data_IF_602954249341
#
_entry.id   IF_602954249341
#
_cell.length_a   1.000
_cell.length_b   1.000
_cell.length_c   1.000
_cell.angle_alpha   90.00
_cell.angle_beta   90.00
_cell.angle_gamma   90.00
#
_symmetry.space_group_name_H-M   'P 1'
#
loop_
_entity.id
_entity.type
_entity.pdbx_description
1 polymer ?
#
# COMPACT_ATOMS: atom_id res chain seq x y z
N UNK A 1 -0.49 8.45 23.84
CA UNK A 1 -1.35 7.85 23.21
C UNK A 1 -1.11 8.60 21.40
N UNK A 2 -1.01 7.63 20.73
CA UNK A 2 -0.55 8.02 19.15
C UNK A 2 -2.12 8.49 18.36
N UNK A 3 -3.20 8.29 18.65
CA UNK A 3 -4.49 8.81 18.08
C UNK A 3 -5.14 9.57 18.84
N UNK A 4 -4.66 9.90 19.70
CA UNK A 4 -5.84 11.25 20.26
C UNK A 4 -5.00 12.29 20.05
N UNK A 5 -5.85 13.22 19.61
CA UNK A 5 -5.45 14.65 19.15
C UNK A 5 -5.42 15.62 20.16
N UNK A 6 -4.16 16.14 20.08
CA UNK A 6 -3.73 16.92 21.21
C UNK A 6 -3.25 18.37 20.70
N UNK A 7 -3.54 19.49 21.43
CA UNK A 7 -3.15 20.74 20.71
C UNK A 7 -1.40 20.63 20.83
N UNK A 8 -0.86 22.10 19.67
CA UNK A 8 0.56 22.12 19.70
C UNK A 8 1.31 22.08 20.81
N UNK A 9 0.47 22.34 21.86
CA UNK A 9 1.48 22.34 23.81
C UNK A 9 1.44 21.18 24.26
N UNK A 10 0.83 20.02 23.37
CA UNK A 10 0.70 18.26 23.63
C UNK A 10 -0.86 18.23 25.02
N UNK A 11 -1.12 19.08 25.40
CA UNK A 11 -2.71 18.97 26.02
C UNK A 11 -3.58 18.14 24.98
N UNK A 12 -4.36 17.45 25.84
CA UNK A 12 -5.55 16.22 24.62
C UNK A 12 -6.59 17.47 24.55
N UNK A 13 -6.83 17.25 23.26
CA UNK A 13 -8.35 18.19 22.77
C UNK A 13 -9.65 16.95 22.92
N UNK A 14 -9.09 15.27 22.49
CA UNK A 14 -9.63 14.62 22.92
C UNK A 14 -9.59 14.18 23.91
N UNK A 15 -10.30 14.14 24.91
CA UNK A 15 -10.35 13.37 26.73
C UNK A 15 -10.49 12.17 26.61
N UNK A 16 -11.79 11.46 25.94
CA UNK A 16 -11.92 10.04 25.93
C UNK A 16 -11.99 9.86 24.52
N UNK A 17 -12.32 7.98 23.98
CA UNK A 17 -11.93 8.12 22.87
C UNK A 17 -13.89 8.43 22.14
N UNK A 18 -14.92 8.31 22.97
CA UNK A 18 -16.09 9.07 22.59
C UNK A 18 -15.71 10.29 22.16
N UNK A 19 -15.31 11.32 22.23
CA UNK A 19 -14.36 12.45 21.64
C UNK A 19 -13.78 12.23 20.71
N UNK A 20 -12.82 11.81 20.04
CA UNK A 20 -12.33 10.96 19.05
C UNK A 20 -13.25 10.19 18.21
N UNK A 21 -14.63 9.45 18.52
CA UNK A 21 -15.46 9.39 17.78
C UNK A 21 -16.23 10.02 17.54
N UNK A 22 -16.17 11.21 17.38
CA UNK A 22 -17.42 12.77 17.31
C UNK A 22 -16.68 13.18 16.41
N UNK A 23 -15.46 13.68 16.66
CA UNK A 23 -14.68 14.26 15.82
C UNK A 23 -14.86 13.48 14.38
N UNK A 24 -14.04 12.25 14.69
CA UNK A 24 -13.99 11.74 13.72
C UNK A 24 -15.46 11.69 12.53
N UNK A 25 -16.36 11.26 12.95
CA UNK A 25 -17.75 10.88 12.68
C UNK A 25 -18.52 12.44 11.94
N UNK A 26 -18.16 13.25 12.81
CA UNK A 26 -19.15 14.67 12.14
C UNK A 26 -18.01 14.74 11.25
N UNK A 27 -16.57 15.00 11.25
CA UNK A 27 -15.43 15.45 10.26
C UNK A 27 -15.88 15.13 8.51
N UNK A 28 -16.38 13.26 8.86
CA UNK A 28 -16.79 13.12 7.28
C UNK A 28 -18.04 12.60 6.67
N UNK A 29 -19.16 12.77 7.90
CA UNK A 29 -20.50 13.46 7.95
C UNK A 29 -20.43 14.92 7.00
N UNK A 30 -19.95 15.99 7.70
CA UNK A 30 -19.62 16.93 6.84
C UNK A 30 -19.46 17.18 5.18
N UNK A 31 -19.22 15.74 4.50
CA UNK A 31 -19.52 15.83 3.17
C UNK A 31 -20.72 15.47 2.51
N UNK A 32 -21.51 14.62 3.80
CA UNK A 32 -22.73 14.35 3.20
C UNK A 32 -23.66 15.79 3.23
N UNK A 33 -24.85 15.50 2.37
CA UNK A 33 -25.78 16.81 2.26
C UNK A 33 -26.58 16.76 3.88
N UNK A 34 -26.67 15.83 4.20
CA UNK A 34 -27.56 15.75 5.51
C UNK A 34 -26.58 15.24 6.42
N UNK A 35 -25.96 16.26 7.12
CA UNK A 35 -24.33 15.68 8.36
C UNK A 35 -25.57 15.34 9.34
N UNK A 36 -26.34 15.56 9.65
CA UNK A 36 -27.26 15.56 11.23
C UNK A 36 -27.66 14.30 11.13
N UNK A 37 -27.90 13.44 9.74
CA UNK A 37 -28.45 12.33 9.72
C UNK A 37 -27.35 11.34 9.80
N UNK A 38 -26.04 11.77 9.77
CA UNK A 38 -24.84 10.57 9.02
C UNK A 38 -24.02 10.95 10.08
N UNK A 39 -23.97 11.70 11.12
CA UNK A 39 -23.27 12.04 12.03
C UNK A 39 -23.20 10.81 13.03
N UNK A 40 -24.41 10.62 13.30
CA UNK A 40 -24.69 9.25 14.83
C UNK A 40 -24.90 8.05 14.17
N UNK A 41 -25.19 7.83 12.80
CA UNK A 41 -24.87 6.60 12.09
C UNK A 41 -23.25 6.00 11.93
N UNK A 42 -22.28 7.36 11.96
CA UNK A 42 -21.37 7.33 11.44
C UNK A 42 -20.29 6.48 12.88
N UNK A 43 -20.93 7.94 14.02
CA UNK A 43 -20.94 7.53 15.38
C UNK A 43 -21.27 6.35 15.75
N UNK A 44 -22.03 5.96 15.55
CA UNK A 44 -22.94 4.09 16.03
C UNK A 44 -22.00 3.26 15.37
N UNK A 45 -21.33 3.07 14.07
CA UNK A 45 -20.51 2.33 13.49
C UNK A 45 -18.89 2.40 14.06
N UNK A 46 -18.50 3.25 14.45
CA UNK A 46 -17.10 3.30 15.20
C UNK A 46 -17.07 3.09 16.86
N UNK A 47 -18.90 2.86 17.49
CA UNK A 47 -18.69 2.76 18.88
C UNK A 47 -18.70 1.55 18.89
N UNK A 48 -18.13 0.95 20.39
CA UNK A 48 -17.76 -0.40 20.61
C UNK A 48 -16.72 -1.35 19.85
N UNK A 49 -15.98 -0.75 18.63
CA UNK A 49 -15.10 -0.69 18.05
C UNK A 49 -15.75 -1.93 16.44
N UNK A 50 -16.46 -1.61 16.25
CA UNK A 50 -17.46 -2.15 15.57
C UNK A 50 -17.07 -1.96 14.14
N UNK A 51 -16.25 -0.75 13.57
CA UNK A 51 -15.57 -0.59 12.37
C UNK A 51 -14.64 0.29 12.93
N UNK A 52 -13.89 0.07 12.59
CA UNK A 52 -12.30 0.76 12.62
C UNK A 52 -11.55 1.00 11.52
N UNK A 53 -12.04 2.99 11.06
CA UNK A 53 -11.16 3.23 9.76
C UNK A 53 -9.49 3.02 10.39
N UNK A 54 -8.88 3.01 9.07
CA UNK A 54 -7.13 3.19 8.97
C UNK A 54 -6.68 4.37 10.17
N UNK A 55 -5.84 3.79 10.46
CA UNK A 55 -5.05 5.01 11.48
C UNK A 55 -4.80 6.65 11.04
N UNK A 56 -4.60 6.50 9.81
CA UNK A 56 -4.85 8.15 8.98
C UNK A 56 -5.91 8.90 9.12
N UNK A 57 -7.17 8.27 9.12
CA UNK A 57 -8.12 8.76 9.15
C UNK A 57 -8.86 8.95 10.64
N UNK A 58 -8.03 8.25 11.71
CA UNK A 58 -8.18 8.31 13.33
C UNK A 58 -7.72 9.62 13.43
N UNK A 59 -6.61 9.73 12.90
CA UNK A 59 -5.33 10.92 13.44
C UNK A 59 -5.27 12.09 12.31
N UNK A 60 -5.86 12.41 11.37
CA UNK A 60 -6.19 13.00 10.45
C UNK A 60 -7.37 13.75 10.48
N UNK A 61 -8.75 13.47 10.36
CA UNK A 61 -9.99 13.62 10.16
C UNK A 61 -10.26 14.75 11.45
N UNK A 62 -11.14 15.59 11.00
CA UNK A 62 -11.49 17.20 11.96
C UNK A 62 -10.44 17.88 12.15
N UNK A 63 -8.80 17.60 12.33
CA UNK A 63 -7.55 18.11 13.03
C UNK A 63 -6.99 19.06 12.68
N UNK A 64 -8.10 19.90 11.03
CA UNK A 64 -6.96 20.65 10.48
C UNK A 64 -5.66 20.87 10.14
N UNK A 65 -5.28 19.78 10.40
CA UNK A 65 -3.57 19.12 9.67
C UNK A 65 -3.71 19.21 8.01
N UNK A 66 -2.76 19.51 7.65
CA UNK A 66 -2.49 19.27 6.03
C UNK A 66 -1.95 18.05 6.30
N UNK A 67 -2.79 16.95 6.25
CA UNK A 67 -1.93 15.35 6.27
C UNK A 67 -3.31 14.60 5.28
N UNK A 68 -2.61 13.65 4.31
CA UNK A 68 -3.51 12.83 3.96
C UNK A 68 -4.32 11.69 5.39
N UNK A 69 -5.40 11.38 4.37
CA UNK A 69 -6.36 10.08 5.39
C UNK A 69 -5.97 8.95 4.67
N UNK A 70 -5.01 8.88 3.51
CA UNK A 70 -5.09 7.65 2.66
C UNK A 70 -3.60 7.02 3.65
N UNK A 71 -3.98 5.54 3.54
CA UNK A 71 -2.72 4.90 3.97
C UNK A 71 -1.75 4.49 2.77
N UNK A 72 -2.14 3.82 1.83
CA UNK A 72 -1.57 3.36 1.14
C UNK A 72 -1.43 4.23 -0.46
N UNK A 73 -0.04 3.89 -1.08
CA UNK A 73 0.43 4.84 -2.18
C UNK A 73 1.59 4.02 -3.21
N UNK A 74 1.08 3.54 -4.79
CA UNK A 74 1.76 3.57 -5.79
C UNK A 74 2.00 4.87 -6.12
N UNK A 75 3.27 4.53 -6.48
CA UNK A 75 3.86 5.73 -7.24
C UNK A 75 3.60 5.80 -9.03
N UNK A 76 4.13 6.28 -9.79
CA UNK A 76 4.41 6.75 -11.39
C UNK A 76 5.20 5.63 -11.93
N UNK A 77 5.03 4.96 -12.34
CA UNK A 77 6.60 4.60 -13.24
C UNK A 77 7.43 5.71 -13.42
N UNK A 78 8.95 4.62 -13.08
CA UNK A 78 10.12 5.86 -13.02
C UNK A 78 10.66 5.98 -14.37
N UNK A 79 10.82 7.02 -14.53
CA UNK A 79 11.54 7.07 -15.90
C UNK A 79 12.74 6.96 -15.92
N UNK A 80 13.13 6.55 -17.21
CA UNK A 80 14.84 5.57 -17.19
C UNK A 80 15.81 6.84 -17.50
N UNK A 81 15.81 7.79 -16.64
CA UNK A 81 16.86 8.96 -17.05
C UNK A 81 17.02 9.74 -15.38
N UNK A 82 18.14 10.53 -15.11
CA UNK A 82 17.95 11.19 -14.31
C UNK A 82 16.72 12.25 -13.45
N UNK A 83 16.27 13.10 -14.41
CA UNK A 83 15.79 14.27 -14.03
C UNK A 83 14.51 13.31 -13.61
N UNK A 84 13.50 12.39 -14.12
CA UNK A 84 12.50 11.56 -14.23
C UNK A 84 13.11 10.77 -12.47
N UNK A 85 13.91 10.23 -12.66
CA UNK A 85 14.21 9.50 -11.21
C UNK A 85 14.53 10.44 -9.80
N UNK A 86 15.06 11.82 -9.99
CA UNK A 86 14.81 12.39 -9.13
C UNK A 86 13.72 12.94 -8.78
N UNK A 87 12.96 13.37 -9.49
CA UNK A 87 11.97 14.04 -9.43
C UNK A 87 11.27 12.74 -9.02
N UNK A 88 10.94 11.49 -9.25
CA UNK A 88 9.90 10.52 -8.59
C UNK A 88 10.40 9.92 -6.92
N UNK A 89 11.47 10.53 -6.79
CA UNK A 89 12.20 10.28 -5.64
C UNK A 89 11.77 11.54 -4.88
N UNK A 90 11.21 12.89 -5.37
CA UNK A 90 11.40 14.43 -4.81
C UNK A 90 9.45 14.35 -4.35
N UNK A 91 8.86 13.16 -5.15
CA UNK A 91 7.10 12.95 -5.24
C UNK A 91 7.60 11.94 -4.29
N UNK A 92 7.78 10.81 -4.02
CA UNK A 92 8.19 10.11 -2.67
C UNK A 92 8.24 10.88 -1.74
N UNK A 93 8.97 11.76 -1.18
CA UNK A 93 9.67 12.33 -0.09
C UNK A 93 8.23 13.39 0.27
N UNK A 94 7.65 14.03 -0.92
CA UNK A 94 6.39 14.52 -0.45
C UNK A 94 5.09 13.74 0.20
N UNK A 95 4.93 12.34 -0.72
CA UNK A 95 3.66 11.83 -0.34
C UNK A 95 3.80 11.20 1.11
N UNK A 96 5.45 10.58 1.75
CA UNK A 96 5.66 10.27 2.67
C UNK A 96 5.52 11.58 3.90
N UNK A 97 6.20 12.56 3.51
CA UNK A 97 6.16 13.26 4.10
C UNK A 97 4.30 13.60 5.25
N UNK A 98 3.80 13.48 4.45
CA UNK A 98 2.11 13.69 4.41
C UNK A 98 1.54 12.37 5.48
N UNK A 99 2.44 11.09 5.11
CA UNK A 99 1.54 9.80 5.66
C UNK A 99 1.29 8.61 4.60
N UNK A 100 1.69 8.42 3.77
CA UNK A 100 1.63 7.56 2.46
C UNK A 100 2.46 6.67 3.25
N UNK A 101 2.29 5.01 2.96
CA UNK A 101 3.09 4.34 2.84
C UNK A 101 3.13 3.66 1.30
N UNK A 102 4.57 3.33 0.58
CA UNK A 102 4.80 3.66 -0.78
C UNK A 102 5.12 2.58 -1.65
N UNK A 103 4.18 2.14 -2.72
CA UNK A 103 4.71 0.93 -3.76
C UNK A 103 5.85 1.40 -4.76
N UNK A 104 6.55 0.97 -5.65
CA UNK A 104 7.04 1.46 -6.62
C UNK A 104 7.56 0.29 -7.26
N UNK A 105 7.73 0.26 -8.68
CA UNK A 105 8.26 -0.68 -9.94
C UNK A 105 9.16 -0.24 -10.06
N UNK A 106 10.36 -1.10 -9.78
CA UNK A 106 11.82 -0.38 -10.59
C UNK A 106 12.13 -0.95 -11.84
N UNK A 107 11.16 -2.29 -12.05
CA UNK A 107 11.65 -2.61 -13.48
C UNK A 107 11.48 -1.65 -14.99
N UNK A 108 11.25 -0.40 -14.75
CA UNK A 108 11.66 0.68 -15.53
C UNK A 108 13.06 1.05 -16.33
N UNK A 109 13.77 0.75 -15.04
CA UNK A 109 15.17 1.16 -15.03
C UNK A 109 16.04 0.65 -15.75
N UNK A 110 16.91 0.73 -16.44
CA UNK A 110 18.01 0.01 -17.40
C UNK A 110 19.16 -1.05 -16.06
N UNK A 111 19.04 -2.05 -16.58
CA UNK A 111 19.82 -2.96 -16.04
C UNK A 111 21.42 -2.17 -15.91
N UNK A 112 21.81 -2.74 -14.69
CA UNK A 112 23.45 -2.48 -14.77
C UNK A 112 24.52 -2.99 -15.26
N UNK A 113 25.25 -1.95 -15.62
CA UNK A 113 26.07 -1.96 -16.98
C UNK A 113 25.68 -2.00 -18.15
N UNK A 114 24.23 -1.28 -18.48
CA UNK A 114 23.63 -0.39 -19.30
C UNK A 114 24.29 0.85 -19.74
N UNK A 115 24.61 0.74 -21.22
CA UNK A 115 25.28 1.84 -21.68
C UNK A 115 24.70 3.32 -21.91
N UNK A 116 25.08 4.41 -21.15
CA UNK A 116 24.80 5.70 -21.18
C UNK A 116 25.13 6.52 -22.26
N UNK A 117 24.80 6.47 -23.49
CA UNK A 117 25.13 7.05 -24.48
C UNK A 117 25.29 8.39 -24.23
N UNK A 118 24.74 9.22 -23.73
CA UNK A 118 25.18 10.62 -23.86
C UNK A 118 26.73 11.20 -22.58
N UNK A 119 26.83 10.26 -22.07
CA UNK A 119 27.87 10.30 -20.96
C UNK A 119 29.19 9.37 -21.29
N UNK A 120 29.11 7.83 -21.77
CA UNK A 120 29.95 7.39 -21.86
C UNK A 120 30.49 6.14 -20.68
N UNK A 121 29.32 6.40 -20.07
CA UNK A 121 29.60 5.59 -18.93
C UNK A 121 28.58 4.51 -18.49
N UNK A 122 28.78 3.15 -17.55
CA UNK A 122 27.76 2.13 -17.48
C UNK A 122 26.83 2.54 -16.46
N UNK A 123 25.13 2.08 -16.55
CA UNK A 123 24.44 2.42 -15.82
C UNK A 123 24.92 1.90 -14.00
N UNK A 124 24.47 2.25 -13.21
CA UNK A 124 24.62 1.66 -11.40
C UNK A 124 23.31 0.11 -11.17
N UNK A 125 22.21 1.00 -12.15
CA UNK A 125 21.13 -0.50 -11.79
C UNK A 125 20.21 -0.01 -10.90
N UNK A 126 18.76 -0.20 -11.25
CA UNK A 126 18.17 -0.43 -10.44
C UNK A 126 18.23 -0.67 -8.48
N UNK A 127 19.23 -1.14 -7.99
CA UNK A 127 19.45 -1.61 -6.85
C UNK A 127 20.26 0.06 -6.07
N UNK A 128 21.29 0.49 -6.98
CA UNK A 128 22.02 1.63 -6.52
C UNK A 128 20.81 2.60 -6.25
N UNK A 129 20.06 2.53 -7.17
CA UNK A 129 19.13 3.83 -6.80
C UNK A 129 18.16 3.79 -5.72
N UNK A 130 17.87 2.25 -5.50
CA UNK A 130 16.59 1.79 -4.36
C UNK A 130 17.54 2.09 -2.91
N UNK A 131 18.47 2.14 -2.90
CA UNK A 131 19.56 2.71 -1.57
C UNK A 131 19.43 4.19 -1.56
N UNK A 132 19.21 4.96 -2.33
CA UNK A 132 18.70 6.48 -2.55
C UNK A 132 17.27 6.49 -1.67
N UNK A 133 16.20 6.08 -2.47
CA UNK A 133 15.09 5.79 -1.72
C UNK A 133 15.11 5.26 -0.25
N UNK A 134 15.92 4.36 0.07
CA UNK A 134 15.86 3.95 1.16
C UNK A 134 16.79 5.08 2.34
N UNK A 135 17.27 5.43 1.60
CA UNK A 135 17.87 6.76 2.87
C UNK A 135 16.93 8.22 2.87
N UNK A 136 16.24 8.38 1.77
CA UNK A 136 15.36 9.17 2.31
C UNK A 136 14.46 8.60 2.89
N UNK A 137 13.98 6.97 2.53
CA UNK A 137 13.26 6.99 3.73
C UNK A 137 13.25 7.12 5.07
N UNK A 138 14.55 6.53 5.67
CA UNK A 138 15.02 6.64 7.05
C UNK A 138 15.20 8.12 7.23
N UNK A 139 15.36 9.26 6.32
CA UNK A 139 15.45 10.82 7.00
C UNK A 139 14.07 11.04 7.43
N UNK A 140 12.77 10.57 6.52
CA UNK A 140 11.76 10.81 6.79
C UNK A 140 10.94 10.52 7.72
N UNK A 141 10.65 11.18 8.62
CA UNK A 141 9.35 11.00 9.72
C UNK A 141 7.89 11.48 9.17
N UNK A 142 7.44 10.30 9.02
CA UNK A 142 5.86 10.60 8.54
C UNK A 142 4.85 10.65 9.53
N UNK A 143 4.37 12.25 9.35
CA UNK A 143 3.35 12.58 9.98
C UNK A 143 3.32 12.61 11.72
N UNK A 144 4.28 12.64 12.17
CA UNK A 144 3.66 12.79 13.63
C UNK A 144 4.30 11.55 14.75
N UNK A 145 4.93 10.53 14.15
CA UNK A 145 5.82 9.56 15.03
C UNK A 145 6.17 8.41 14.30
N UNK A 146 5.56 7.91 12.94
CA UNK A 146 5.44 6.88 12.54
C UNK A 146 6.97 6.74 11.22
N UNK A 147 7.77 5.67 11.03
CA UNK A 147 8.59 5.34 9.85
C UNK A 147 7.87 5.54 9.05
N UNK A 148 8.22 5.99 7.86
CA UNK A 148 7.94 5.44 6.52
C UNK A 148 8.31 3.68 6.04
N UNK A 149 7.24 3.64 5.29
CA UNK A 149 7.49 2.25 5.00
C UNK A 149 6.94 2.09 3.33
N UNK A 150 7.89 0.83 2.86
CA UNK A 150 7.68 1.31 1.19
C UNK A 150 7.96 -0.41 0.90
N UNK A 151 6.98 -0.51 -0.54
CA UNK A 151 6.88 -1.73 -1.55
C UNK A 151 8.20 -1.45 -2.74
N UNK A 152 9.19 -2.45 -2.62
CA UNK A 152 9.58 -2.38 -4.11
C UNK A 152 9.31 -3.81 -4.94
N UNK A 153 9.12 -3.73 -5.98
CA UNK A 153 8.61 -4.78 -6.83
C UNK A 153 9.50 -4.38 -8.37
N UNK A 154 10.49 -5.61 -8.47
CA UNK A 154 10.82 -5.94 -9.59
C UNK A 154 10.07 -7.43 -10.50
N UNK A 155 9.88 -7.25 -11.87
CA UNK A 155 9.18 -8.17 -12.94
C UNK A 155 10.37 -9.16 -13.02
N UNK A 156 9.89 -10.20 -13.14
CA UNK A 156 10.58 -11.80 -13.01
C UNK A 156 11.40 -11.82 -14.36
N UNK A 157 11.44 -11.27 -14.51
CA UNK A 157 12.06 -11.53 -16.75
C UNK A 157 12.89 -10.04 -16.31
N UNK A 158 13.56 -8.90 -15.38
CA UNK A 158 14.52 -7.99 -15.27
C UNK A 158 15.98 -8.87 -15.19
N UNK A 159 16.64 -7.74 -15.88
CA UNK A 159 17.88 -8.44 -15.87
C UNK A 159 19.08 -8.53 -14.73
N UNK A 160 18.25 -7.84 -13.58
CA UNK A 160 19.16 -7.59 -12.13
C UNK A 160 18.43 -8.26 -11.46
N UNK A 161 17.21 -8.97 -11.76
CA UNK A 161 16.45 -9.64 -10.78
C UNK A 161 17.10 -10.70 -9.56
N UNK A 162 17.98 -11.54 -10.03
CA UNK A 162 18.99 -12.11 -9.07
C UNK A 162 19.73 -11.52 -7.91
N UNK A 163 20.26 -10.44 -8.53
CA UNK A 163 20.71 -9.23 -7.53
C UNK A 163 19.51 -8.52 -6.15
N UNK A 164 18.26 -8.36 -7.06
CA UNK A 164 16.93 -8.22 -6.42
C UNK A 164 16.44 -9.08 -5.43
N UNK A 165 16.59 -10.46 -5.84
CA UNK A 165 16.33 -11.41 -4.70
C UNK A 165 16.96 -11.54 -3.63
N UNK A 166 18.25 -10.92 -4.22
CA UNK A 166 19.79 -11.66 -3.19
C UNK A 166 19.61 -10.32 -2.19
N UNK A 167 19.08 -9.12 -2.51
CA UNK A 167 19.02 -7.86 -1.82
C UNK A 167 19.52 -7.34 -0.37
N UNK A 168 18.90 -8.48 0.48
CA UNK A 168 18.53 -7.85 2.06
C UNK A 168 19.31 -9.10 2.23
N UNK A 169 20.53 -10.42 1.93
CA UNK A 169 21.28 -11.26 2.27
C UNK A 169 22.60 -10.14 3.20
N UNK A 170 22.34 -9.03 2.56
CA UNK A 170 23.22 -7.86 3.00
C UNK A 170 22.83 -7.56 4.60
N UNK A 171 22.78 -7.74 5.33
CA UNK A 171 22.45 -6.74 6.41
C UNK A 171 22.42 -5.65 6.88
N UNK A 172 21.03 -4.69 6.72
CA UNK A 172 20.50 -3.85 6.84
C UNK A 172 20.78 -2.39 5.49
N UNK A 173 20.53 -3.34 4.60
CA UNK A 173 20.42 -3.15 3.32
C UNK A 173 19.27 -2.60 2.87
N UNK A 174 18.36 -2.01 2.45
CA UNK A 174 16.99 -1.91 2.12
C UNK A 174 15.71 -1.94 2.90
N UNK A 175 16.38 -1.50 4.21
CA UNK A 175 15.51 -2.10 5.25
C UNK A 175 14.36 -1.50 5.87
N UNK A 176 14.32 0.02 4.51
CA UNK A 176 12.89 0.43 4.42
C UNK A 176 11.89 -0.37 3.56
N UNK A 177 12.21 -0.95 2.77
CA UNK A 177 11.49 -1.58 1.78
C UNK A 177 10.81 -3.16 2.06
N UNK A 178 9.84 -3.60 1.64
CA UNK A 178 9.15 -5.06 1.44
C UNK A 178 9.74 -4.83 0.05
N UNK A 179 10.32 -5.97 -0.18
CA UNK A 179 10.92 -6.49 -1.67
C UNK A 179 9.83 -7.54 -1.93
N UNK A 180 9.11 -7.57 -3.06
CA UNK A 180 8.44 -8.62 -3.92
C UNK A 180 8.86 -8.40 -5.46
N UNK A 181 8.58 -9.93 -5.79
CA UNK A 181 9.20 -9.87 -7.36
C UNK A 181 7.54 -10.43 -8.04
N UNK A 182 7.17 -9.62 -8.68
CA UNK A 182 6.06 -9.82 -10.31
C UNK A 182 6.47 -10.51 -10.95
N UNK A 183 5.85 -11.70 -10.83
CA UNK A 183 5.55 -12.77 -11.03
C UNK A 183 4.37 -12.96 -11.94
N UNK A 184 4.96 -13.59 -13.58
CA UNK A 184 3.75 -13.67 -14.80
C UNK A 184 3.52 -15.04 -14.72
N UNK A 185 2.26 -15.24 -15.62
CA UNK A 185 1.46 -16.33 -15.47
C UNK A 185 2.33 -17.59 -16.48
N UNK A 186 3.16 -16.87 -17.57
CA UNK A 186 4.31 -17.21 -18.47
C UNK A 186 5.23 -17.75 -17.87
N UNK A 187 6.02 -16.94 -16.70
CA UNK A 187 7.48 -17.40 -15.89
C UNK A 187 6.31 -18.97 -15.02
N UNK A 188 5.56 -18.51 -14.43
CA UNK A 188 4.51 -19.42 -14.19
C UNK A 188 4.66 -20.93 -14.81
N UNK A 189 4.62 -20.70 -16.10
CA UNK A 189 4.32 -22.33 -17.37
C UNK A 189 5.74 -22.20 -17.07
N UNK A 190 6.80 -22.27 -17.07
CA UNK A 190 8.38 -22.16 -17.56
C UNK A 190 8.63 -22.82 -16.27
N UNK A 191 8.20 -22.30 -15.20
CA UNK A 191 8.88 -23.34 -14.28
C UNK A 191 8.04 -24.23 -13.90
N UNK A 192 6.71 -24.87 -14.07
CA UNK A 192 6.51 -25.88 -14.34
C UNK A 192 6.83 -27.04 -15.35
N UNK A 193 7.48 -26.58 -16.29
CA UNK A 193 7.68 -26.99 -18.18
C UNK A 193 8.98 -27.01 -17.63
N UNK A 194 9.76 -26.80 -16.49
CA UNK A 194 11.25 -26.67 -16.36
C UNK A 194 11.64 -26.50 -17.63
N UNK A 195 10.88 -24.91 -18.26
CA UNK A 195 11.68 -24.35 -19.66
C UNK A 195 12.60 -23.16 -19.64
N UNK A 196 13.55 -23.22 -20.09
CA UNK A 196 14.27 -21.26 -20.07
C UNK A 196 13.54 -20.39 -19.74
N UNK A 197 14.20 -19.41 -19.29
CA UNK A 197 13.36 -18.15 -18.83
C UNK A 197 14.51 -17.28 -19.73
N UNK A 198 13.99 -16.26 -20.05
CA UNK A 198 14.67 -14.80 -21.01
C UNK A 198 14.59 -13.25 -19.59
N UNK A 199 15.82 -13.28 -19.31
CA UNK A 199 16.03 -11.72 -19.18
C UNK A 199 16.27 -10.84 -20.01
N UNK A 200 15.19 -10.10 -19.79
CA UNK A 200 15.40 -8.75 -21.07
C UNK A 200 14.89 -7.48 -20.40
N UNK A 201 15.21 -6.46 -21.15
CA UNK A 201 15.16 -4.96 -20.92
C UNK A 201 14.94 -4.45 -22.41
N UNK A 202 13.96 -3.51 -22.40
CA UNK A 202 13.74 -2.97 -23.83
C UNK A 202 13.37 -3.82 -24.92
N UNK A 203 13.36 -4.89 -25.47
CA UNK A 203 13.09 -5.60 -26.00
C UNK A 203 14.45 -6.23 -26.66
N UNK A 204 15.95 -6.45 -25.92
CA UNK A 204 17.50 -7.20 -25.86
C UNK A 204 16.79 -8.00 -24.77
N UNK A 205 17.57 -9.14 -25.32
CA UNK A 205 17.93 -10.31 -24.22
C UNK A 205 19.46 -10.30 -23.74
N UNK A 206 19.24 -10.11 -22.20
CA UNK A 206 20.79 -10.00 -21.43
C UNK A 206 20.76 -11.76 -21.02
N UNK A 207 20.16 -12.47 -20.59
CA UNK A 207 20.80 -13.42 -20.01
C UNK A 207 19.30 -14.81 -20.05
N UNK A 208 19.78 -15.81 -20.63
CA UNK A 208 18.89 -16.89 -20.24
C UNK A 208 19.15 -18.30 -19.31
N UNK A 209 18.44 -18.15 -18.16
CA UNK A 209 18.40 -19.31 -17.40
C UNK A 209 16.98 -20.64 -16.90
N UNK A 210 17.56 -21.53 -16.45
CA UNK A 210 15.86 -22.70 -16.02
C UNK A 210 15.24 -22.04 -14.96
N UNK A 211 13.77 -21.48 -15.47
CA UNK A 211 13.19 -20.76 -14.59
C UNK A 211 13.21 -21.42 -13.36
N UNK A 212 13.26 -22.72 -13.37
CA UNK A 212 13.04 -23.26 -12.17
C UNK A 212 14.08 -23.19 -10.84
N UNK A 213 15.39 -22.27 -11.51
CA UNK A 213 16.24 -22.04 -10.58
C UNK A 213 16.49 -20.48 -10.00
N UNK A 214 15.71 -19.76 -11.12
CA UNK A 214 15.07 -18.39 -10.85
C UNK A 214 14.18 -18.50 -9.29
N UNK A 215 13.19 -19.77 -9.51
CA UNK A 215 11.92 -19.38 -8.97
C UNK A 215 12.74 -20.48 -7.19
N UNK A 216 13.66 -21.22 -7.15
CA UNK A 216 14.30 -21.90 -6.21
C UNK A 216 15.24 -20.52 -5.25
N UNK A 217 15.78 -19.76 -6.46
CA UNK A 217 16.53 -18.41 -5.48
C UNK A 217 15.17 -17.42 -4.70
N UNK A 218 14.20 -17.68 -5.39
CA UNK A 218 13.44 -16.86 -4.41
C UNK A 218 12.70 -17.44 -3.37
N UNK A 219 12.48 -18.69 -3.51
CA UNK A 219 12.18 -19.43 -2.34
C UNK A 219 12.76 -19.84 -1.29
N UNK A 220 14.03 -20.04 -1.47
CA UNK A 220 15.33 -19.85 -0.91
C UNK A 220 15.32 -18.29 0.15
N UNK A 221 15.44 -17.77 -0.56
CA UNK A 221 15.60 -16.03 -0.04
C UNK A 221 14.51 -15.72 0.96
N UNK A 222 13.15 -16.15 0.53
CA UNK A 222 12.26 -16.56 1.17
C UNK A 222 12.20 -17.21 2.33
N UNK A 223 12.60 -18.37 2.31
CA UNK A 223 12.58 -18.85 3.60
C UNK A 223 13.82 -18.25 4.18
N UNK A 224 14.96 -17.77 4.27
CA UNK A 224 15.80 -17.68 4.96
C UNK A 224 15.93 -15.98 5.16
N UNK A 225 14.84 -15.33 4.44
CA UNK A 225 15.09 -13.73 5.11
C UNK A 225 13.67 -13.15 5.00
N UNK A 226 12.98 -14.14 4.86
CA UNK A 226 11.54 -13.73 4.84
C UNK A 226 11.15 -12.78 3.41
N UNK A 227 11.79 -12.91 2.49
CA UNK A 227 11.89 -11.99 1.19
C UNK A 227 12.81 -12.08 0.28
N UNK A 228 12.78 -12.12 -1.02
CA UNK A 228 11.26 -11.44 -1.33
C UNK A 228 10.10 -12.00 -1.12
N UNK A 229 9.22 -11.19 -1.65
CA UNK A 229 7.58 -12.12 -1.67
C UNK A 229 7.44 -12.05 -3.01
N UNK A 230 6.04 -12.50 -3.08
CA UNK A 230 5.74 -12.64 -4.82
C UNK A 230 4.25 -11.72 -5.07
N UNK A 231 4.34 -11.27 -5.99
CA UNK A 231 2.91 -10.70 -6.59
C UNK A 231 2.73 -10.97 -8.02
N UNK A 232 1.80 -11.91 -8.05
CA UNK A 232 0.94 -12.87 -9.40
C UNK A 232 0.49 -11.19 -10.01
N UNK A 233 1.41 -10.49 -10.78
CA UNK A 233 1.14 -9.50 -11.78
C UNK A 233 -0.46 -9.52 -12.10
N UNK A 234 -0.06 -10.85 -13.11
CA UNK A 234 -1.19 -10.98 -14.76
C UNK A 234 -2.67 -11.80 -13.95
N UNK A 235 -2.42 -12.49 -12.74
CA UNK A 235 -3.76 -12.51 -11.91
C UNK A 235 -4.39 -10.98 -11.33
N UNK A 236 -3.24 -10.55 -10.97
CA UNK A 236 -4.11 -9.16 -10.17
C UNK A 236 -4.79 -8.08 -11.39
N UNK A 237 -4.25 -7.45 -12.79
CA UNK A 237 -4.30 -7.31 -13.69
C UNK A 237 -6.17 -7.86 -14.33
N UNK A 238 -5.88 -9.00 -14.69
CA UNK A 238 -6.83 -9.97 -15.01
C UNK A 238 -8.64 -9.86 -14.39
N UNK A 239 -7.82 -9.75 -13.21
CA UNK A 239 -8.73 -9.27 -11.88
C UNK A 239 -9.51 -8.31 -11.41
N UNK A 240 -8.51 -7.62 -11.83
CA UNK A 240 -8.76 -5.59 -11.54
C UNK A 240 -10.20 -5.26 -12.57
N UNK A 241 -11.05 -5.01 -11.63
CA UNK A 241 -12.51 -4.41 -12.03
C UNK A 241 -12.39 -2.89 -12.99
N UNK A 242 -11.36 -2.77 -13.20
CA UNK A 242 -11.00 -1.51 -13.74
C UNK A 242 -9.60 -1.45 -15.29
N UNK A 243 -9.51 -2.70 -14.95
CA UNK A 243 -8.39 -3.29 -16.58
C UNK A 243 -8.70 -2.66 -17.86
N UNK A 244 -9.64 -2.05 -18.02
CA UNK A 244 -10.14 -0.93 -19.31
C UNK A 244 -9.25 0.18 -19.45
N UNK A 245 -8.36 0.49 -18.59
CA UNK A 245 -8.85 2.24 -18.13
C UNK A 245 -7.14 1.96 -17.48
N UNK A 246 -6.63 0.91 -16.60
CA UNK A 246 -6.11 0.99 -15.84
C UNK A 246 -4.60 -0.26 -15.98
N UNK A 247 -3.33 0.05 -15.74
CA UNK A 247 -2.76 -1.45 -15.45
C UNK A 247 -1.87 -1.09 -14.18
N UNK A 248 -1.97 -1.93 -13.24
CA UNK A 248 -1.59 -1.90 -12.15
C UNK A 248 -0.25 -2.65 -12.19
N UNK A 249 1.18 -2.42 -11.83
CA UNK A 249 2.53 -2.28 -12.19
C UNK A 249 3.11 -2.64 -10.55
N UNK A 250 2.76 -2.73 -9.20
CA UNK A 250 2.98 -2.35 -7.98
C UNK A 250 2.01 -2.68 -6.80
N UNK A 251 2.32 -2.90 -5.39
CA UNK A 251 1.44 -3.00 -4.46
C UNK A 251 1.65 -1.91 -3.92
N UNK A 252 1.24 -1.96 -2.84
CA UNK A 252 1.47 -0.44 -1.27
C UNK A 252 2.40 -1.81 0.09
N UNK A 253 2.91 -0.79 0.41
CA UNK A 253 3.49 -1.90 1.62
C UNK A 253 3.73 -3.17 1.80
N UNK A 254 2.33 -3.48 2.40
CA UNK A 254 1.85 -4.69 2.86
C UNK A 254 1.14 -5.43 1.75
N UNK A 255 0.86 -5.42 0.71
CA UNK A 255 0.37 -6.21 -0.70
C UNK A 255 -0.47 -6.23 -0.90
N UNK A 256 -1.58 -5.95 -0.21
CA UNK A 256 -3.01 -6.02 -0.05
C UNK A 256 -3.84 -5.40 -0.80
N UNK A 257 -3.00 -3.77 -1.46
CA UNK A 257 -3.75 -2.62 -2.37
C UNK A 257 -2.65 -2.94 -3.79
N UNK A 258 -3.36 -3.72 -4.51
CA UNK A 258 -2.57 -3.18 -6.29
C UNK A 258 -2.71 -2.07 -6.78
N UNK A 259 -2.05 -1.40 -7.02
CA UNK A 259 -3.01 0.09 -7.30
C UNK A 259 -1.69 0.53 -8.60
N UNK A 260 -2.77 1.03 -9.38
CA UNK A 260 -2.46 1.69 -10.80
C UNK A 260 -0.91 2.95 -10.31
N UNK A 261 0.28 3.41 -11.24
CA UNK A 261 0.77 4.28 -11.32
C UNK A 261 -0.46 5.69 -10.69
N UNK A 262 0.32 6.17 -9.44
CA UNK A 262 -0.16 7.14 -8.44
C UNK A 262 -1.51 6.77 -8.17
N UNK A 263 -1.62 5.79 -8.04
CA UNK A 263 -3.09 5.21 -6.84
C UNK A 263 -2.81 5.11 -6.12
N UNK A 264 -3.91 5.91 -4.87
CA UNK A 264 -4.22 5.78 -3.30
C UNK A 264 -5.34 4.99 -3.29
N UNK A 265 -5.02 3.97 -1.84
CA UNK A 265 -6.46 3.99 -1.22
C UNK A 265 -5.92 4.24 0.21
N UNK A 266 -7.44 4.10 0.83
CA UNK A 266 -7.69 4.37 2.19
C UNK A 266 -8.37 3.17 3.08
N UNK A 267 -7.83 2.54 3.58
CA UNK A 267 -8.61 1.51 5.05
C UNK A 267 -9.29 1.75 5.93
N UNK A 268 -10.32 0.82 6.02
CA UNK A 268 -11.15 -0.07 6.89
C UNK A 268 -11.20 -1.33 7.45
N UNK A 269 -11.56 -1.59 8.74
CA UNK A 269 -11.84 -3.29 9.38
C UNK A 269 -13.14 -3.01 10.03
N UNK A 270 -13.58 -4.20 9.99
CA UNK A 270 -15.29 -4.41 10.31
C UNK A 270 -14.25 -5.65 11.62
N UNK A 271 -14.51 -5.35 12.49
CA UNK A 271 -14.36 -5.91 13.84
C UNK A 271 -15.39 -7.28 13.82
N UNK A 272 -15.28 -8.52 13.44
CA UNK A 272 -16.32 -9.51 13.47
C UNK A 272 -16.29 -10.26 15.00
N UNK A 273 -15.41 -10.18 15.48
CA UNK A 273 -15.61 -10.36 17.02
C UNK A 273 -16.66 -9.69 17.60
N UNK A 274 -16.77 -8.30 17.18
CA UNK A 274 -17.85 -7.09 17.68
C UNK A 274 -19.37 -7.63 17.25
N UNK A 275 -19.25 -8.41 16.60
CA UNK A 275 -20.65 -8.64 15.33
C UNK A 275 -20.78 -10.85 16.14
N UNK A 276 -20.37 -11.36 17.08
CA UNK A 276 -20.63 -12.65 17.30
C UNK A 276 -22.16 -12.08 18.13
N UNK A 277 -23.12 -12.56 17.68
CA UNK A 277 -24.38 -13.18 18.70
C UNK A 277 -24.25 -14.10 19.82
N UNK A 278 -24.67 -14.07 21.11
CA UNK A 278 -24.45 -14.97 21.62
C UNK A 278 -22.89 -15.93 22.09
N UNK A 279 -21.44 -14.72 22.29
CA UNK A 279 -20.75 -15.66 21.92
C UNK A 279 -20.50 -17.14 23.52
N UNK A 280 -19.36 -17.54 23.21
CA UNK A 280 -19.30 -18.83 23.90
C UNK A 280 -20.52 -19.44 24.18
N UNK A 281 -21.71 -20.14 23.62
CA UNK A 281 -22.88 -20.58 23.92
C UNK A 281 -23.82 -21.08 22.57
N UNK A 282 -24.11 -22.44 22.83
CA UNK A 282 -24.65 -23.51 21.31
C UNK A 282 -25.54 -22.12 20.51
N UNK A 283 -25.06 -22.04 18.88
CA UNK A 283 -25.35 -21.66 18.00
C UNK A 283 -25.40 -19.93 17.85
N UNK A 284 -24.16 -19.51 18.57
CA UNK A 284 -23.06 -18.82 18.44
C UNK A 284 -22.44 -18.38 16.95
N UNK A 285 -23.11 -17.05 16.41
CA UNK A 285 -22.32 -17.41 14.61
C UNK A 285 -22.36 -15.53 14.60
N UNK A 286 -21.62 -15.15 13.59
CA UNK A 286 -21.60 -13.65 13.04
C UNK A 286 -23.24 -13.26 12.63
N UNK A 287 -23.69 -12.03 13.19
CA UNK A 287 -24.66 -11.70 13.16
C UNK A 287 -25.08 -10.73 11.62
N UNK A 288 -25.71 -11.85 10.28
CA UNK A 288 -25.75 -11.34 9.44
C UNK A 288 -26.25 -9.81 8.67
N UNK A 289 -26.96 -9.85 9.23
CA UNK A 289 -27.98 -8.39 9.03
C UNK A 289 -27.48 -7.15 9.68
N UNK A 290 -26.74 -7.41 11.37
CA UNK A 290 -25.71 -6.55 11.70
C UNK A 290 -24.36 -6.10 10.80
N UNK A 291 -24.11 -7.01 10.36
CA UNK A 291 -22.56 -7.19 9.42
C UNK A 291 -23.47 -6.31 8.09
N UNK A 292 -24.18 -6.47 7.54
CA UNK A 292 -24.34 -6.35 6.32
C UNK A 292 -25.23 -4.45 6.06
N UNK A 293 -25.69 -4.20 7.81
CA UNK A 293 -25.75 -2.96 7.82
C UNK A 293 -24.64 -1.91 8.31
N UNK A 294 -23.92 -2.36 8.84
CA UNK A 294 -22.29 -1.84 8.71
C UNK A 294 -21.72 -1.60 7.94
N UNK A 295 -21.45 -2.82 7.22
CA UNK A 295 -20.54 -2.77 5.84
C UNK A 295 -21.35 -1.35 4.74
N UNK A 296 -22.36 -1.57 5.01
CA UNK A 296 -23.00 -0.16 4.34
C UNK A 296 -22.48 1.30 4.88
N UNK A 297 -22.76 1.11 5.68
CA UNK A 297 -22.65 2.44 6.62
C UNK A 297 -20.81 2.77 6.82
N UNK A 298 -19.93 1.79 6.80
CA UNK A 298 -18.31 2.07 6.48
C UNK A 298 -18.30 1.86 5.54
N UNK A 299 -18.99 1.39 4.30
CA UNK A 299 -18.70 2.12 3.05
C UNK A 299 -19.02 3.68 2.47
N UNK A 300 -20.21 4.04 2.86
CA UNK A 300 -20.03 5.24 2.27
C UNK A 300 -19.24 6.24 3.52
N UNK A 301 -18.84 5.96 4.64
CA UNK A 301 -17.98 6.63 5.42
C UNK A 301 -17.12 6.93 5.29
N UNK A 302 -16.35 5.60 4.68
CA UNK A 302 -14.90 5.58 3.33
C UNK A 302 -15.20 6.52 2.24
N UNK A 303 -15.93 6.14 1.91
CA UNK A 303 -15.88 7.13 0.34
C UNK A 303 -15.95 8.51 0.80
N UNK A 304 -16.69 9.11 1.72
CA UNK A 304 -16.81 10.58 2.59
C UNK A 304 -15.01 10.92 2.68
N UNK A 305 -13.99 10.14 2.88
CA UNK A 305 -12.55 9.64 3.31
C UNK A 305 -12.36 10.52 1.80
N UNK A 306 -12.59 10.17 0.83
CA UNK A 306 -12.26 10.37 -0.44
C UNK A 306 -11.98 12.17 -0.84
N UNK A 307 -13.43 12.58 -0.33
CA UNK A 307 -13.53 13.96 -0.38
C UNK A 307 -13.41 14.72 0.54
N UNK A 308 -12.92 14.66 1.91
CA UNK A 308 -12.24 15.06 2.70
C UNK A 308 -10.90 15.07 3.13
N UNK A 309 -9.87 13.96 2.33
CA UNK A 309 -8.68 14.14 2.61
C UNK A 309 -7.71 14.89 1.33
N UNK A 310 -7.27 15.49 2.16
CA UNK A 310 -5.84 16.55 1.22
C UNK A 310 -5.12 14.84 0.71
N UNK A 311 -4.28 15.65 -0.64
CA UNK A 311 -3.27 14.81 -1.32
C UNK A 311 -1.92 15.42 -1.79
N UNK A 312 -1.05 14.57 -1.40
CA UNK A 312 0.10 15.22 -1.46
C UNK A 312 0.73 16.23 -2.99
N UNK A 313 0.42 14.70 -4.17
CA UNK A 313 0.46 14.99 -5.08
C UNK A 313 -0.76 15.41 -5.97
N UNK A 314 -1.20 16.24 -6.95
CA UNK A 314 -2.24 16.59 -8.07
C UNK A 314 -2.64 15.19 -8.89
N UNK A 315 -1.83 14.56 -9.27
CA UNK A 315 -1.76 13.16 -9.64
C UNK A 315 -2.64 11.86 -9.19
N UNK A 316 -2.17 12.10 -7.61
CA UNK A 316 -2.68 11.30 -6.79
C UNK A 316 -4.18 11.73 -6.56
N UNK A 317 -4.42 12.88 -6.37
CA UNK A 317 -5.50 13.81 -5.95
C UNK A 317 -6.81 13.14 -7.13
N UNK A 318 -6.27 13.59 -8.58
CA UNK A 318 -7.36 13.21 -10.13
C UNK A 318 -7.25 11.36 -9.43
N UNK A 319 -6.55 10.42 -9.17
CA UNK A 319 -6.84 8.95 -9.44
C UNK A 319 -7.29 8.82 -8.11
N UNK A 320 -7.45 9.10 -7.48
CA UNK A 320 -8.28 9.19 -5.88
C UNK A 320 -9.77 9.70 -6.06
N UNK A 321 -10.04 10.83 -6.58
CA UNK A 321 -11.33 11.43 -7.81
C UNK A 321 -11.56 10.57 -8.51
N UNK A 322 -11.48 9.93 -9.40
CA UNK A 322 -12.16 9.62 -10.77
C UNK A 322 -12.21 8.37 -10.48
N UNK A 323 -11.20 7.40 -9.46
CA UNK A 323 -11.68 5.67 -9.55
C UNK A 323 -12.82 5.42 -7.65
N UNK A 324 -12.53 6.43 -6.75
CA UNK A 324 -12.82 6.49 -5.43
C UNK A 324 -12.16 5.01 -4.85
N UNK A 325 -10.98 4.30 -5.12
CA UNK A 325 -10.94 3.30 -4.39
C UNK A 325 -10.77 3.09 -3.20
N UNK A 326 -11.50 2.60 -2.82
CA UNK A 326 -11.75 1.89 -0.78
C UNK A 326 -11.21 0.57 -0.78
N UNK A 327 -10.70 -0.04 0.92
CA UNK A 327 -9.72 -0.81 1.12
C UNK A 327 -10.31 -1.60 2.31
N UNK A 328 -12.11 -1.98 2.19
CA UNK A 328 -12.45 -2.09 3.36
C UNK A 328 -12.02 -3.57 3.66
N UNK A 329 -11.65 -4.16 4.86
CA UNK A 329 -10.94 -5.22 5.12
C UNK A 329 -12.12 -5.85 6.95
N UNK A 330 -11.37 -7.41 6.98
CA UNK A 330 -11.52 -7.28 8.33
C UNK A 330 -10.79 -7.55 9.39
N UNK A 331 -11.17 -7.67 10.60
CA UNK A 331 -10.46 -8.14 11.76
C UNK A 331 -10.74 -8.30 12.53
N UNK A 332 -10.40 -9.26 13.75
CA UNK A 332 -11.01 -10.40 14.78
C UNK A 332 -11.78 -11.54 14.21
N UNK A 333 -11.31 -12.27 12.77
CA UNK A 333 -11.68 -13.13 12.35
C UNK A 333 -11.31 -14.57 13.36
N UNK A 334 -10.01 -14.66 13.95
CA UNK A 334 -9.69 -15.52 15.09
C UNK A 334 -10.22 -16.09 16.56
N UNK A 335 -10.17 -14.02 17.02
CA UNK A 335 -11.29 -14.38 18.12
C UNK A 335 -13.17 -14.54 17.77
N UNK A 336 -13.30 -14.17 16.46
CA UNK A 336 -14.96 -14.92 16.42
C UNK A 336 -14.52 -15.75 16.09
N UNK A 337 -14.17 -17.35 15.52
CA UNK A 337 -13.99 -18.38 15.25
C UNK A 337 -13.53 -19.04 16.98
N UNK A 338 -13.49 -18.32 17.95
CA UNK A 338 -12.71 -18.73 19.11
C UNK A 338 -14.59 -19.20 20.04
N UNK A 339 -14.96 -17.86 19.60
CA UNK A 339 -16.59 -17.04 20.41
C UNK A 339 -17.50 -18.42 19.81
#
# INVERSE_FOLDING_TARGET
>A
MKYRLKSPDGRPVDKTIDDTWNRVAGALAAKEADPEVWTPRFKDALTGFKFLPAGRIISGAGTERMVTLFNCFVMGEIPDDMSGIFDNLKEAALTMQQGGGIGYDFSTLRPKGSLVKRVGADASGPLSFMDVWDSMCRTIMSAGSRRGAMMATMRCDHPDIEDFIAAKREPGRLRMFNLSVLVTDDFMRAVKEDAPWELTFGGTAYRTLPARELWDKIMRGTFAYAEPGVIFIDRINARNNLNYCETIHATNPCGEQPLPPYGACLLGSVNLARLVDRPFEDGAGVDAEALDKLVRTAVRMMDNVVDASNFPLEAQRHEAQAKRRIGLGVTGLADALIM
#
